data_IF_843789385800
#
_entry.id   IF_843789385800
#
_cell.length_a   1.000
_cell.length_b   1.000
_cell.length_c   1.000
_cell.angle_alpha   90.00
_cell.angle_beta   90.00
_cell.angle_gamma   90.00
#
_symmetry.space_group_name_H-M   'P 1'
#
loop_
_entity.id
_entity.type
_entity.pdbx_description
1 polymer ?
#
# COMPACT_ATOMS: atom_id res chain seq x y z
N UNK A 1 -7.41 -1.52 -27.39
CA UNK A 1 -8.99 -1.22 -26.71
C UNK A 1 -8.47 -0.97 -25.12
N UNK A 2 -7.81 -1.83 -24.77
CA UNK A 2 -7.28 -2.27 -23.13
C UNK A 2 -6.67 -0.61 -22.98
N UNK A 3 -5.62 0.06 -23.44
CA UNK A 3 -5.32 1.24 -23.22
C UNK A 3 -6.15 2.29 -23.97
N UNK A 4 -6.80 2.36 -24.57
CA UNK A 4 -7.76 3.51 -24.81
C UNK A 4 -8.81 3.48 -23.96
N UNK A 5 -9.26 2.54 -23.25
CA UNK A 5 -10.39 2.96 -22.82
C UNK A 5 -10.54 2.33 -21.36
N UNK A 6 -9.62 1.38 -20.88
CA UNK A 6 -9.45 0.50 -19.77
C UNK A 6 -8.63 1.69 -18.59
N UNK A 7 -7.54 1.99 -19.18
CA UNK A 7 -6.10 2.99 -18.56
C UNK A 7 -6.47 3.92 -18.01
N UNK A 8 -7.78 4.34 -18.83
CA UNK A 8 -8.59 5.68 -18.54
C UNK A 8 -8.69 6.03 -16.83
N UNK A 9 -8.28 6.30 -16.07
CA UNK A 9 -8.31 6.70 -14.85
C UNK A 9 -9.74 7.39 -15.02
N UNK A 10 -10.48 7.20 -13.74
CA UNK A 10 -11.74 7.72 -13.29
C UNK A 10 -11.52 8.77 -12.33
N UNK A 11 -12.70 9.19 -11.43
CA UNK A 11 -12.59 10.06 -10.36
C UNK A 11 -11.65 9.78 -9.24
N UNK A 12 -11.27 8.61 -8.91
CA UNK A 12 -10.55 8.02 -7.69
C UNK A 12 -9.46 8.00 -8.19
N UNK A 13 -8.63 8.04 -8.92
CA UNK A 13 -7.24 7.93 -9.66
C UNK A 13 -7.07 6.25 -10.04
N UNK A 14 -7.77 5.45 -10.02
CA UNK A 14 -7.62 4.37 -10.93
C UNK A 14 -8.28 3.67 -12.15
N UNK A 15 -7.53 3.37 -12.91
CA UNK A 15 -7.94 2.49 -14.02
C UNK A 15 -9.25 1.84 -14.24
N UNK A 16 -10.30 2.16 -15.41
CA UNK A 16 -11.72 1.80 -15.36
C UNK A 16 -11.56 0.32 -15.52
N UNK A 17 -10.68 -0.23 -16.14
CA UNK A 17 -10.65 -1.34 -16.59
C UNK A 17 -8.82 -1.81 -16.82
N UNK A 18 -8.63 -3.04 -15.93
CA UNK A 18 -7.65 -3.46 -16.62
C UNK A 18 -7.34 -5.60 -16.60
N UNK A 19 -7.16 -6.11 -17.79
CA UNK A 19 -6.79 -7.40 -17.85
C UNK A 19 -6.53 -7.77 -16.82
N UNK A 20 -6.56 -8.98 -16.17
CA UNK A 20 -5.94 -10.02 -15.14
C UNK A 20 -5.53 -11.40 -16.45
N UNK A 21 -4.18 -12.03 -15.61
CA UNK A 21 -4.24 -12.88 -16.01
C UNK A 21 -3.91 -13.91 -15.08
N UNK A 22 -4.30 -15.67 -16.29
CA UNK A 22 -3.79 -16.30 -14.65
C UNK A 22 -3.38 -17.62 -15.39
N UNK A 23 -2.38 -17.75 -14.64
CA UNK A 23 -1.75 -18.97 -14.92
C UNK A 23 -1.54 -20.04 -14.41
N UNK A 24 -1.69 -21.57 -14.68
CA UNK A 24 -2.22 -22.47 -14.35
C UNK A 24 -0.56 -23.36 -14.48
N UNK A 25 0.26 -23.94 -13.40
CA UNK A 25 1.09 -24.44 -13.76
C UNK A 25 0.82 -26.62 -13.10
N UNK A 26 1.07 -27.24 -13.30
CA UNK A 26 0.94 -28.64 -12.88
C UNK A 26 0.05 -29.36 -13.99
N UNK A 27 -0.44 -28.70 -15.00
CA UNK A 27 -0.73 -29.28 -16.63
C UNK A 27 -0.35 -30.90 -17.15
N UNK A 28 -0.92 -31.42 -17.40
CA UNK A 28 -0.10 -32.57 -18.08
C UNK A 28 0.69 -32.42 -19.35
N UNK A 29 1.75 -32.68 -19.69
CA UNK A 29 2.73 -31.91 -21.13
C UNK A 29 3.06 -30.65 -20.24
N UNK A 30 3.11 -30.10 -19.43
CA UNK A 30 3.86 -28.83 -19.25
C UNK A 30 5.49 -29.35 -18.97
N UNK A 31 6.31 -28.29 -19.49
CA UNK A 31 7.61 -28.45 -18.96
C UNK A 31 8.29 -27.03 -18.45
N UNK A 32 9.54 -27.35 -18.46
CA UNK A 32 10.28 -25.89 -17.99
C UNK A 32 10.54 -24.93 -19.13
N UNK A 33 10.21 -25.47 -20.09
CA UNK A 33 10.21 -24.42 -21.03
C UNK A 33 8.40 -23.61 -21.43
N UNK A 34 7.99 -24.32 -20.71
CA UNK A 34 6.52 -24.02 -20.65
C UNK A 34 6.73 -22.47 -19.77
N UNK A 35 7.25 -22.36 -19.32
CA UNK A 35 6.97 -21.42 -17.85
C UNK A 35 8.29 -20.47 -18.22
N UNK A 36 9.26 -20.72 -19.44
CA UNK A 36 10.00 -19.36 -20.09
C UNK A 36 9.16 -18.96 -21.53
N UNK A 37 8.02 -19.73 -22.03
CA UNK A 37 7.17 -18.95 -22.94
C UNK A 37 6.12 -18.20 -22.23
N UNK A 38 5.90 -18.53 -21.01
CA UNK A 38 4.75 -17.47 -20.19
C UNK A 38 5.36 -16.39 -19.80
N UNK A 39 6.72 -16.29 -19.83
CA UNK A 39 7.34 -15.35 -19.27
C UNK A 39 8.12 -14.17 -20.40
N UNK A 40 7.95 -15.07 -21.60
CA UNK A 40 8.31 -14.28 -22.55
C UNK A 40 6.90 -13.17 -23.03
N UNK A 41 6.12 -14.34 -23.17
CA UNK A 41 4.64 -13.36 -23.50
C UNK A 41 3.85 -12.32 -22.26
N UNK A 42 4.30 -12.52 -21.32
CA UNK A 42 4.48 -11.14 -20.00
C UNK A 42 5.45 -10.02 -20.54
N UNK A 43 6.45 -10.73 -21.45
CA UNK A 43 7.73 -9.31 -21.59
C UNK A 43 6.90 -8.60 -22.61
N UNK A 44 6.40 -9.57 -23.59
CA UNK A 44 5.71 -9.14 -25.18
C UNK A 44 4.65 -8.17 -24.53
N UNK A 45 3.98 -8.73 -24.19
CA UNK A 45 2.69 -7.34 -23.65
C UNK A 45 3.00 -6.33 -22.75
N UNK A 46 4.36 -6.27 -21.85
CA UNK A 46 4.91 -5.09 -21.35
C UNK A 46 5.81 -3.94 -22.45
N UNK A 47 6.18 -4.99 -23.25
CA UNK A 47 6.67 -4.39 -24.52
C UNK A 47 6.05 -3.64 -25.66
N UNK A 48 4.42 -3.96 -25.52
CA UNK A 48 3.57 -3.47 -26.43
C UNK A 48 3.19 -2.31 -25.45
N UNK A 49 3.41 -2.53 -24.47
CA UNK A 49 2.92 -1.05 -23.60
C UNK A 49 1.18 -1.30 -22.72
N UNK A 50 0.75 -2.35 -23.13
CA UNK A 50 -0.05 -2.87 -22.25
C UNK A 50 0.04 -3.53 -20.59
N UNK A 51 -1.27 -2.12 -20.24
CA UNK A 51 -1.34 -2.44 -19.18
C UNK A 51 -2.11 -3.70 -18.90
N UNK A 52 -1.63 -4.28 -17.30
CA UNK A 52 -2.20 -5.26 -16.33
C UNK A 52 -2.74 -5.21 -15.44
N UNK A 53 -3.57 -5.42 -15.05
CA UNK A 53 -4.32 -5.55 -13.37
C UNK A 53 -3.64 -6.45 -12.46
N UNK A 54 -3.35 -7.58 -12.90
CA UNK A 54 -2.97 -8.72 -11.88
C UNK A 54 -2.27 -9.95 -12.55
N UNK A 55 -1.15 -10.61 -12.08
CA UNK A 55 -1.11 -12.11 -12.56
C UNK A 55 -1.04 -13.07 -11.80
N UNK A 56 -1.87 -13.61 -11.87
CA UNK A 56 -2.22 -14.93 -10.49
C UNK A 56 -1.56 -16.22 -11.59
N UNK A 57 -0.80 -16.64 -10.55
CA UNK A 57 0.17 -17.95 -10.62
C UNK A 57 -0.22 -18.72 -9.94
N UNK A 58 -0.92 -19.81 -10.24
CA UNK A 58 -1.66 -21.02 -9.48
C UNK A 58 -0.95 -22.42 -9.70
N UNK A 59 -0.69 -22.98 -8.69
CA UNK A 59 -0.57 -24.47 -9.13
C UNK A 59 -1.91 -25.60 -8.84
N UNK A 60 -2.28 -26.48 -9.86
CA UNK A 60 -2.93 -27.43 -9.70
C UNK A 60 -2.12 -28.67 -8.92
N UNK A 61 -2.90 -29.80 -7.80
CA UNK A 61 -2.21 -30.73 -7.20
C UNK A 61 -3.54 -31.53 -7.53
N UNK A 62 -3.26 -33.27 -7.71
CA UNK A 62 -3.97 -33.72 -7.67
C UNK A 62 -3.86 -34.95 -8.70
N UNK A 63 -5.01 -35.85 -8.45
CA UNK A 63 -4.95 -37.24 -9.03
C UNK A 63 -5.26 -36.70 -10.84
N UNK A 64 -4.56 -37.44 -11.58
CA UNK A 64 -4.27 -36.67 -13.07
C UNK A 64 -3.20 -35.53 -13.86
N UNK A 65 -2.75 -34.63 -12.79
CA UNK A 65 -1.92 -33.87 -12.75
C UNK A 65 -0.68 -34.09 -12.83
N UNK A 66 0.24 -33.44 -13.25
CA UNK A 66 1.52 -33.58 -13.77
C UNK A 66 2.21 -32.95 -11.92
N UNK A 67 3.30 -33.56 -11.59
CA UNK A 67 4.51 -33.09 -10.77
C UNK A 67 5.31 -32.09 -11.57
N UNK A 68 5.05 -30.68 -10.88
CA UNK A 68 5.96 -29.37 -11.21
C UNK A 68 7.53 -29.84 -11.22
N UNK A 69 8.17 -29.12 -11.55
CA UNK A 69 9.26 -29.03 -11.35
C UNK A 69 9.50 -27.69 -10.28
N UNK A 70 9.88 -27.78 -9.19
CA UNK A 70 9.28 -26.49 -8.03
C UNK A 70 10.52 -25.46 -8.28
N UNK A 71 11.86 -25.88 -8.57
CA UNK A 71 12.76 -24.93 -9.20
C UNK A 71 12.40 -23.92 -10.01
N UNK A 72 12.13 -24.88 -11.03
CA UNK A 72 11.82 -23.75 -12.41
C UNK A 72 10.13 -23.04 -11.87
N UNK A 73 9.73 -23.16 -11.15
CA UNK A 73 7.84 -22.91 -11.02
C UNK A 73 8.45 -21.97 -10.30
N UNK A 74 9.54 -21.65 -8.77
CA UNK A 74 9.70 -21.21 -8.28
C UNK A 74 10.05 -19.48 -8.44
N UNK A 75 11.50 -19.90 -9.56
CA UNK A 75 12.17 -19.13 -10.83
C UNK A 75 11.00 -18.38 -10.98
N UNK A 76 10.27 -18.65 -12.07
CA UNK A 76 9.29 -18.08 -12.91
C UNK A 76 8.54 -17.25 -11.99
N UNK A 77 7.84 -17.77 -10.65
CA UNK A 77 7.22 -16.96 -10.02
C UNK A 77 8.15 -15.97 -9.28
N UNK A 78 9.34 -15.75 -9.13
CA UNK A 78 10.49 -14.82 -8.74
C UNK A 78 10.64 -13.55 -9.66
N UNK A 79 10.59 -14.36 -11.28
CA UNK A 79 10.93 -13.64 -12.48
C UNK A 79 9.87 -12.54 -12.70
N UNK A 80 8.43 -13.41 -12.85
CA UNK A 80 7.07 -12.38 -12.83
C UNK A 80 7.01 -11.26 -11.63
N UNK A 81 7.26 -11.41 -10.81
CA UNK A 81 7.21 -10.36 -9.33
C UNK A 81 8.00 -9.96 -9.55
N UNK A 82 9.59 -9.68 -10.01
CA UNK A 82 10.24 -8.59 -9.92
C UNK A 82 10.75 -7.95 -11.47
N UNK A 83 10.11 -8.85 -12.53
CA UNK A 83 10.53 -8.11 -13.77
C UNK A 83 8.86 -7.86 -14.39
N UNK A 84 7.83 -7.97 -14.19
CA UNK A 84 6.66 -7.95 -14.34
C UNK A 84 5.82 -6.70 -13.50
N UNK A 85 5.38 -7.60 -12.47
CA UNK A 85 4.60 -6.88 -11.41
C UNK A 85 4.97 -5.79 -10.15
N UNK A 86 6.12 -5.89 -10.00
CA UNK A 86 6.50 -4.91 -9.63
C UNK A 86 6.62 -3.62 -10.60
N UNK A 87 7.08 -3.53 -11.77
CA UNK A 87 7.27 -2.34 -12.54
C UNK A 87 5.48 -2.35 -13.06
N UNK A 88 5.34 -2.80 -12.98
CA UNK A 88 3.53 -2.65 -13.38
C UNK A 88 2.93 -1.63 -12.08
N UNK A 89 3.20 -2.18 -10.68
CA UNK A 89 2.66 -1.82 -9.69
C UNK A 89 3.18 -0.31 -9.96
N UNK A 90 4.71 0.33 -9.76
CA UNK A 90 4.94 1.14 -9.83
C UNK A 90 4.35 2.14 -10.95
N UNK A 91 4.01 1.70 -12.27
CA UNK A 91 3.30 2.67 -12.92
C UNK A 91 2.09 2.84 -12.71
N UNK A 92 1.33 1.93 -11.98
CA UNK A 92 -0.05 1.93 -11.70
C UNK A 92 -0.53 2.70 -10.71
N UNK A 93 0.81 2.95 -9.44
CA UNK A 93 0.75 3.48 -8.17
C UNK A 93 1.91 4.68 -8.07
N UNK A 94 2.12 5.61 -8.98
CA UNK A 94 3.46 6.29 -9.10
C UNK A 94 3.77 6.83 -7.55
N UNK A 95 5.17 6.86 -7.06
CA UNK A 95 5.51 7.42 -5.33
C UNK A 95 5.17 8.87 -5.02
N UNK A 96 3.91 9.21 -4.58
CA UNK A 96 3.67 10.63 -3.86
C UNK A 96 1.85 10.67 -4.85
N UNK A 97 1.14 9.92 -5.64
CA UNK A 97 -0.19 9.72 -5.84
C UNK A 97 -0.69 9.62 -4.40
N UNK A 98 -1.80 10.50 -4.64
CA UNK A 98 -2.88 10.32 -3.87
C UNK A 98 -3.96 9.55 -4.31
N UNK A 99 -4.51 8.65 -3.51
CA UNK A 99 -5.59 7.48 -3.50
C UNK A 99 -6.37 7.81 -2.60
N UNK A 100 -7.69 8.13 -3.25
CA UNK A 100 -8.80 9.19 -2.79
C UNK A 100 -9.84 7.39 -2.04
N UNK A 101 -10.94 7.37 -0.77
CA UNK A 101 -11.42 6.60 -0.53
C UNK A 101 -11.09 5.77 -0.42
N UNK A 102 -10.02 5.26 0.45
CA UNK A 102 -9.51 4.02 1.18
C UNK A 102 -10.32 3.93 2.25
N UNK A 103 -10.83 2.70 2.41
CA UNK A 103 -11.81 1.77 3.17
C UNK A 103 -10.82 1.05 4.05
N UNK A 104 -10.59 1.14 5.59
CA UNK A 104 -10.25 0.68 6.11
C UNK A 104 -10.40 -1.27 6.57
N UNK A 105 -9.86 -2.03 6.20
CA UNK A 105 -10.58 -3.23 6.81
C UNK A 105 -10.18 -4.01 8.11
N UNK A 106 -9.09 -3.87 7.85
CA UNK A 106 -7.75 -4.85 8.96
C UNK A 106 -6.89 -4.56 9.68
N UNK A 107 -6.35 -5.26 10.64
CA UNK A 107 -5.26 -5.14 11.23
C UNK A 107 -4.32 -5.70 11.06
N UNK A 108 -3.37 -5.75 10.64
CA UNK A 108 -1.71 -6.95 10.36
C UNK A 108 -2.33 -8.25 9.85
N UNK A 109 -3.28 -7.53 8.83
CA UNK A 109 -3.58 -8.38 7.16
C UNK A 109 -4.31 -10.07 7.55
N UNK A 110 -5.16 -9.82 8.89
CA UNK A 110 -5.55 -11.07 8.87
C UNK A 110 -6.98 -10.56 8.46
N UNK A 111 -7.61 -11.60 7.46
CA UNK A 111 -8.99 -11.42 6.56
C UNK A 111 -10.15 -11.52 8.23
N UNK A 112 -11.02 -10.51 7.84
CA UNK A 112 -12.29 -11.17 8.34
C UNK A 112 -12.45 -12.51 8.91
N UNK A 113 -12.47 -13.74 8.49
CA UNK A 113 -12.60 -14.93 8.08
C UNK A 113 -11.89 -15.92 9.41
N UNK A 114 -10.84 -14.96 10.07
CA UNK A 114 -10.58 -15.68 11.62
C UNK A 114 -10.68 -14.69 12.77
N UNK A 115 -11.61 -13.29 12.74
CA UNK A 115 -11.98 -12.70 13.54
C UNK A 115 -13.14 -13.12 14.07
N UNK A 116 -13.98 -14.28 13.34
CA UNK A 116 -15.32 -14.52 13.97
C UNK A 116 -14.99 -16.40 15.08
N UNK A 117 -13.65 -16.07 15.31
CA UNK A 117 -13.17 -17.49 16.18
C UNK A 117 -12.77 -16.97 17.90
N UNK A 118 -12.65 -15.75 17.70
CA UNK A 118 -11.62 -15.21 18.62
C UNK A 118 -11.93 -13.57 19.66
N UNK A 119 -13.43 -13.59 19.74
CA UNK A 119 -13.98 -12.16 20.71
C UNK A 119 -13.12 -12.07 22.11
N UNK A 120 -11.81 -12.93 22.04
CA UNK A 120 -11.19 -11.86 23.11
C UNK A 120 -9.92 -11.23 23.37
N UNK A 121 -9.60 -10.69 21.64
CA UNK A 121 -8.65 -10.31 21.09
C UNK A 121 -9.27 -8.26 21.35
N UNK A 122 -9.85 -8.07 22.78
CA UNK A 122 -9.87 -6.69 22.74
C UNK A 122 -9.09 -5.74 22.30
N UNK A 123 -8.65 -4.15 21.79
CA UNK A 123 -8.24 -3.20 21.39
C UNK A 123 -7.25 -2.93 22.13
N UNK A 124 -7.14 -3.64 23.88
CA UNK A 124 -6.35 -3.43 24.62
C UNK A 124 -4.69 -4.32 24.26
N UNK A 125 -4.45 -5.62 23.37
CA UNK A 125 -3.49 -6.46 23.39
C UNK A 125 -2.86 -6.01 22.22
N UNK A 126 -3.68 -4.47 21.46
CA UNK A 126 -2.59 -4.42 20.42
C UNK A 126 -1.61 -2.72 20.76
N UNK A 127 -1.92 -2.45 21.85
CA UNK A 127 -1.02 -1.50 22.79
C UNK A 127 -0.04 -1.44 22.75
N UNK A 128 1.21 -2.39 22.16
CA UNK A 128 2.44 -2.37 21.98
C UNK A 128 3.23 -2.77 21.14
N UNK A 129 2.77 -3.09 19.99
CA UNK A 129 3.23 -3.42 18.84
C UNK A 129 2.87 -2.44 17.78
N UNK A 130 4.09 -1.99 16.92
CA UNK A 130 3.50 -0.99 16.12
C UNK A 130 3.00 -2.04 14.76
N UNK A 131 1.13 -1.55 14.75
CA UNK A 131 0.28 -2.25 13.91
C UNK A 131 0.36 -1.99 12.37
N UNK A 132 0.12 -2.52 11.26
CA UNK A 132 -0.22 -1.99 10.49
C UNK A 132 -1.13 -2.46 9.94
N UNK A 133 -2.45 -0.88 9.48
CA UNK A 133 -3.75 -1.53 8.83
C UNK A 133 -3.37 -1.60 7.49
N UNK A 134 -4.37 -2.47 7.17
CA UNK A 134 -4.97 -2.80 5.52
C UNK A 134 -6.25 -2.00 5.01
N UNK A 135 -6.29 -1.29 3.75
CA UNK A 135 -6.98 -0.78 3.73
C UNK A 135 -7.70 -1.70 2.15
N UNK A 136 -8.46 -0.82 2.01
CA UNK A 136 -8.21 -1.12 0.01
C UNK A 136 -9.41 0.46 -0.50
N UNK A 137 -9.06 0.49 -1.87
CA UNK A 137 -9.92 1.52 -2.39
C UNK A 137 -11.28 0.73 -3.34
N UNK A 138 -12.32 1.43 -3.06
CA UNK A 138 -13.35 0.43 -3.74
C UNK A 138 -12.88 0.78 -5.42
N UNK A 139 -13.40 -0.03 -6.37
CA UNK A 139 -13.30 0.32 -7.21
C UNK A 139 -12.50 -0.98 -8.64
N UNK A 140 -12.83 -0.44 -9.27
CA UNK A 140 -12.10 -1.95 -10.39
C UNK A 140 -10.82 -2.56 -9.98
N UNK A 141 -9.65 -1.99 -9.42
CA UNK A 141 -8.53 -2.51 -9.27
C UNK A 141 -8.29 -2.40 -7.65
N UNK A 142 -8.90 -3.18 -6.76
CA UNK A 142 -8.88 -2.90 -5.48
C UNK A 142 -7.67 -3.17 -4.86
N UNK A 143 -6.38 -2.63 -5.15
CA UNK A 143 -5.11 -2.82 -4.12
C UNK A 143 -5.35 -3.11 -2.92
N UNK A 144 -4.25 -4.15 -2.20
CA UNK A 144 -4.07 -3.34 -1.15
C UNK A 144 -3.14 -2.87 -0.32
N UNK A 145 -3.76 -1.57 0.68
CA UNK A 145 -2.85 -1.02 0.52
C UNK A 145 -2.89 -0.86 2.27
N UNK A 146 -1.17 -1.00 2.69
CA UNK A 146 -0.99 -1.04 3.84
C UNK A 146 -0.48 0.72 4.69
N UNK A 147 -0.46 0.81 5.87
CA UNK A 147 -0.62 2.07 6.39
C UNK A 147 0.63 1.39 7.70
N UNK A 148 1.71 1.68 8.15
CA UNK A 148 2.60 1.44 9.98
C UNK A 148 1.59 1.85 10.66
N UNK A 149 0.86 1.94 10.80
CA UNK A 149 0.16 2.51 12.60
C UNK A 149 -1.66 2.19 12.57
N UNK A 150 -2.11 2.01 13.64
CA UNK A 150 -3.33 2.06 13.65
C UNK A 150 -4.26 3.18 13.23
N UNK A 151 -5.20 3.31 12.20
CA UNK A 151 -6.63 3.77 11.69
C UNK A 151 -7.47 2.89 12.16
N UNK A 152 -8.92 3.58 12.83
CA UNK A 152 -9.70 3.17 12.95
C UNK A 152 -10.83 2.44 12.08
N UNK A 153 -10.84 0.81 11.79
CA UNK A 153 -11.86 0.35 11.04
C UNK A 153 -12.82 0.53 10.57
N UNK A 154 -13.41 0.08 9.59
CA UNK A 154 -14.81 0.57 8.53
C UNK A 154 -14.67 2.23 8.14
N UNK A 155 -13.37 2.83 8.61
CA UNK A 155 -13.31 4.25 8.00
C UNK A 155 -13.15 4.69 6.94
N UNK A 156 -12.91 5.66 6.46
CA UNK A 156 -12.01 6.11 5.23
C UNK A 156 -11.32 7.34 4.99
N UNK A 157 -9.95 6.92 4.46
CA UNK A 157 -9.27 8.89 4.31
C UNK A 157 -8.51 8.03 2.56
N UNK A 158 -8.17 9.28 2.41
CA UNK A 158 -6.98 9.68 1.35
C UNK A 158 -5.90 9.00 1.86
N UNK A 159 -4.93 7.98 0.50
CA UNK A 159 -3.42 7.84 1.16
C UNK A 159 -2.76 8.66 0.59
N UNK A 160 -1.06 9.37 0.42
CA UNK A 160 -0.38 8.66 -0.55
C UNK A 160 0.54 8.12 -0.36
N UNK A 161 0.86 7.39 -1.90
CA UNK A 161 1.30 6.29 -2.10
C UNK A 161 3.23 6.83 -1.50
N UNK A 162 3.60 5.89 -0.79
CA UNK A 162 5.02 6.13 -0.20
C UNK A 162 6.24 5.13 -0.84
N UNK A 163 5.20 3.53 -0.83
CA UNK A 163 6.00 2.32 -0.90
C UNK A 163 5.24 1.64 -2.34
N UNK A 164 5.69 1.04 -2.50
CA UNK A 164 5.81 -0.93 -3.27
C UNK A 164 5.72 -2.00 -2.52
N UNK A 165 4.79 -3.07 -2.07
CA UNK A 165 5.32 -3.94 -1.92
C UNK A 165 5.41 -5.23 -3.17
N UNK A 166 5.09 -6.49 -3.12
CA UNK A 166 5.15 -7.26 -4.05
C UNK A 166 3.78 -7.52 -4.72
N UNK A 167 2.78 -6.82 -3.68
CA UNK A 167 1.07 -6.79 -4.33
C UNK A 167 0.47 -6.05 -3.50
N UNK A 168 1.21 -5.16 -3.07
CA UNK A 168 0.17 -4.00 -2.64
C UNK A 168 1.15 -3.08 -2.29
N UNK A 169 0.82 -2.16 -1.74
CA UNK A 169 1.20 -0.79 -1.78
C UNK A 169 1.59 -0.12 -0.48
N UNK A 170 2.15 0.69 0.06
CA UNK A 170 2.53 1.39 1.82
C UNK A 170 2.02 2.81 1.16
N UNK A 171 1.29 3.14 1.99
CA UNK A 171 0.84 4.63 2.05
C UNK A 171 0.63 5.38 3.57
N UNK A 172 0.59 6.76 3.25
CA UNK A 172 0.33 7.28 4.75
C UNK A 172 -0.71 8.14 4.24
N UNK A 173 -1.56 8.37 5.15
CA UNK A 173 -3.06 9.07 5.08
C UNK A 173 -2.83 10.81 4.83
N UNK A 174 -3.38 11.43 4.48
CA UNK A 174 -3.65 12.93 4.11
C UNK A 174 -4.43 13.39 5.23
N UNK A 175 -4.34 14.82 5.18
CA UNK A 175 -5.22 15.60 6.39
C UNK A 175 -5.15 14.96 7.38
N UNK A 176 -3.82 14.99 8.08
CA UNK A 176 -2.79 14.84 8.87
C UNK A 176 -2.72 16.27 9.98
N UNK A 177 -3.64 16.50 10.80
CA UNK A 177 -3.48 17.24 11.72
C UNK A 177 -2.45 17.76 12.48
N UNK A 178 -1.71 18.99 12.66
CA UNK A 178 -0.31 19.36 13.68
C UNK A 178 -0.61 18.60 15.03
N UNK A 179 -1.62 19.19 15.09
CA UNK A 179 -2.06 19.21 16.98
C UNK A 179 -2.70 17.59 17.41
N UNK A 180 -3.25 16.47 16.35
CA UNK A 180 -3.48 15.19 16.81
C UNK A 180 -2.48 14.00 16.02
N UNK A 181 -1.48 14.60 14.77
CA UNK A 181 -0.79 13.42 14.72
C UNK A 181 0.22 12.62 15.48
N UNK A 182 0.24 11.01 15.67
CA UNK A 182 1.10 10.61 16.55
C UNK A 182 2.21 10.58 16.03
N UNK A 183 3.10 10.14 16.58
CA UNK A 183 4.37 9.98 16.77
C UNK A 183 4.99 9.03 15.11
N UNK A 184 4.04 7.54 15.23
CA UNK A 184 3.88 6.74 14.10
C UNK A 184 3.90 7.34 12.78
N UNK A 185 2.76 8.23 12.72
CA UNK A 185 2.05 8.69 11.18
C UNK A 185 3.56 9.92 10.91
N UNK A 186 3.91 10.68 11.79
CA UNK A 186 4.82 11.41 11.20
C UNK A 186 6.32 10.14 10.82
N UNK A 187 6.49 9.17 11.60
CA UNK A 187 7.76 8.32 11.25
C UNK A 187 7.47 7.88 9.52
N UNK A 188 6.20 7.04 9.20
CA UNK A 188 5.47 6.75 8.41
C UNK A 188 6.04 7.89 6.92
N UNK A 189 6.13 9.47 7.50
CA UNK A 189 5.90 10.36 6.18
C UNK A 189 7.22 10.15 5.78
N UNK A 190 7.88 9.96 4.20
CA UNK A 190 9.04 9.98 3.95
C UNK A 190 9.92 10.76 4.24
N UNK A 191 11.15 10.82 4.59
CA UNK A 191 12.13 12.26 5.28
C UNK A 191 11.68 12.77 6.36
N UNK A 192 10.60 11.64 7.27
CA UNK A 192 10.48 11.88 8.55
C UNK A 192 11.43 10.46 9.45
N UNK A 193 12.32 10.33 10.34
CA UNK A 193 12.63 9.31 10.91
C UNK A 193 12.32 9.75 12.41
N UNK A 194 12.36 8.48 13.36
CA UNK A 194 12.16 8.66 14.56
C UNK A 194 12.48 9.83 15.33
N UNK A 195 13.96 9.92 15.50
CA UNK A 195 14.36 11.37 15.91
C UNK A 195 13.83 12.68 15.62
N UNK A 196 12.93 12.98 14.33
CA UNK A 196 12.52 13.99 13.81
C UNK A 196 11.46 14.10 14.19
N UNK A 197 10.83 13.00 14.49
CA UNK A 197 9.29 12.69 14.46
C UNK A 197 9.10 12.88 16.77
N UNK A 198 10.23 12.13 17.09
CA UNK A 198 10.45 12.59 18.78
C UNK A 198 10.18 14.23 19.02
N UNK A 199 11.43 14.29 18.37
CA UNK A 199 11.21 16.04 18.64
C UNK A 199 10.39 16.83 18.28
N UNK A 200 9.39 16.95 17.26
CA UNK A 200 7.85 17.50 16.79
C UNK A 200 7.17 16.59 18.04
N UNK A 201 7.33 15.85 18.39
CA UNK A 201 6.07 15.68 19.51
C UNK A 201 6.49 15.98 20.73
N UNK A 202 7.57 16.41 20.93
CA UNK A 202 8.27 16.68 22.21
C UNK A 202 8.06 18.23 22.43
N UNK A 203 8.69 19.16 21.17
CA UNK A 203 8.26 20.40 21.24
C UNK A 203 6.51 20.68 21.38
N UNK A 204 5.76 19.97 20.52
CA UNK A 204 4.38 20.10 20.81
C UNK A 204 3.60 19.78 22.49
N UNK A 205 4.37 19.21 22.71
CA UNK A 205 4.05 18.90 24.27
C UNK A 205 4.23 19.93 25.41
N UNK A 206 5.48 20.68 24.48
CA UNK A 206 5.98 21.39 25.98
C UNK A 206 4.90 22.89 25.53
N UNK A 207 4.93 23.23 24.17
CA UNK A 207 4.01 24.48 23.74
C UNK A 207 2.50 23.92 24.64
N UNK A 208 1.99 23.03 24.66
CA UNK A 208 0.28 22.77 25.42
C UNK A 208 0.45 22.81 26.86
N UNK A 209 1.67 22.48 27.48
CA UNK A 209 2.06 22.77 28.64
C UNK A 209 2.27 24.15 28.97
N UNK A 210 2.74 25.05 28.13
CA UNK A 210 2.91 26.14 28.89
C UNK A 210 1.51 27.19 28.35
N UNK A 211 0.83 26.65 27.46
CA UNK A 211 -0.50 27.15 27.00
C UNK A 211 -1.81 26.46 26.65
N UNK A 212 -1.99 25.93 28.23
CA UNK A 212 -3.33 24.85 28.23
C UNK A 212 -4.92 25.47 27.49
N UNK A 213 -5.42 24.75 26.46
CA UNK A 213 -6.47 24.70 26.38
C UNK A 213 -6.47 25.68 24.77
N UNK A 214 -4.89 26.31 24.19
CA UNK A 214 -4.73 26.63 23.14
C UNK A 214 -4.27 25.85 22.37
N UNK A 215 -4.40 25.92 20.81
CA UNK A 215 -3.71 24.77 19.89
C UNK A 215 -2.17 25.37 19.86
N UNK A 216 -1.57 24.77 20.22
CA UNK A 216 0.22 24.20 20.24
C UNK A 216 0.63 25.22 19.12
N UNK A 217 0.13 25.03 17.67
CA UNK A 217 0.53 26.05 16.18
C UNK A 217 -0.21 26.31 15.65
N UNK A 218 -0.20 27.00 15.02
CA UNK A 218 -1.09 27.47 13.74
C UNK A 218 -1.36 26.42 12.61
N UNK A 219 -0.09 26.02 12.03
CA UNK A 219 0.30 24.87 10.91
C UNK A 219 1.02 23.86 11.12
N UNK A 220 1.31 23.02 10.32
CA UNK A 220 2.54 22.12 10.40
C UNK A 220 3.37 22.56 10.42
N UNK A 221 3.63 23.54 8.94
CA UNK A 221 5.11 24.70 8.78
C UNK A 221 5.32 24.95 9.96
N UNK A 222 4.59 26.01 10.47
CA UNK A 222 5.04 26.63 11.88
C UNK A 222 5.21 25.60 12.48
N UNK A 223 4.93 24.37 12.96
CA UNK A 223 5.40 23.52 13.95
C UNK A 223 7.04 22.95 13.99
N UNK A 224 7.59 22.69 12.14
CA UNK A 224 8.73 22.11 12.23
C UNK A 224 9.70 23.75 12.34
N UNK A 225 9.04 24.60 11.53
CA UNK A 225 9.99 26.06 11.85
C UNK A 225 10.65 26.07 13.52
N UNK A 226 8.98 25.84 14.54
CA UNK A 226 9.58 26.26 15.54
C UNK A 226 10.48 24.57 16.34
N UNK A 227 10.38 23.72 15.85
CA UNK A 227 11.41 22.53 15.86
C UNK A 227 13.16 22.59 15.47
N UNK A 228 13.40 23.51 14.46
CA UNK A 228 14.37 23.97 13.98
C UNK A 228 14.21 22.57 12.96
N UNK A 229 13.43 22.35 12.16
CA UNK A 229 13.37 21.34 10.71
C UNK A 229 12.60 21.82 9.88
N UNK A 230 14.08 21.56 8.93
CA UNK A 230 13.14 22.68 7.59
C UNK A 230 11.96 21.74 6.98
N UNK A 231 11.53 22.66 6.28
CA UNK A 231 9.66 22.46 5.68
C UNK A 231 10.11 21.99 4.56
N UNK A 232 9.95 20.89 3.90
CA UNK A 232 9.79 20.62 2.36
C UNK A 232 8.51 21.06 1.60
N UNK A 233 8.12 21.35 0.70
CA UNK A 233 6.34 21.31 0.26
C UNK A 233 6.23 19.89 -0.36
N UNK A 234 7.12 18.70 0.17
CA UNK A 234 6.34 17.67 0.41
C UNK A 234 5.21 17.56 1.11
N UNK A 235 6.08 17.11 2.32
CA UNK A 235 5.25 17.42 3.84
C UNK A 235 3.80 18.07 3.59
N UNK A 236 3.49 18.98 2.50
CA UNK A 236 2.32 19.73 2.53
C UNK A 236 1.11 18.74 2.08
N UNK A 237 1.72 17.72 1.47
CA UNK A 237 0.59 16.72 0.93
C UNK A 237 0.07 15.94 2.05
N UNK A 238 1.19 15.66 3.28
CA UNK A 238 0.23 15.05 4.18
C UNK A 238 -0.41 15.60 5.37
N UNK A 239 -0.49 17.21 5.51
CA UNK A 239 -1.30 17.84 6.49
C UNK A 239 -2.43 18.40 5.59
N UNK A 240 -3.17 19.08 7.01
CA UNK A 240 -4.38 19.81 6.40
C UNK A 240 -3.56 21.47 6.52
N UNK A 241 -4.28 21.98 5.07
CA UNK A 241 -4.11 22.94 4.50
C UNK A 241 -5.30 23.66 5.27
N UNK A 242 -4.91 24.41 6.83
CA UNK A 242 -5.31 25.50 7.35
C UNK A 242 -5.16 26.50 6.70
#
# INVERSE_FOLDING_TARGET
LINKYGSVRGERGLPKLLPGLNFIAGLNGETESSYQMNLDLLHEIRREGLLLRRINIRQVEGEGFQDIPQKAFNMFKTNVRDTIDGPLLEELFPLGEELSDVHWETHDGRTRLTAHLDETHTSESCRGKAGITFGRQIGAYPILIGVEYHIPLETQSSVIVTGHGARSITGVETGLQAEKVSQKQLEAIPGIGEKTAWKLISQRAKRKRKNPGQEAFDSAEEWFKATSIDWSEDYSLYFDHQ
#
